data_IF_696549681213
#
_entry.id   IF_696549681213
#
_cell.length_a   1.000
_cell.length_b   1.000
_cell.length_c   1.000
_cell.angle_alpha   90.00
_cell.angle_beta   90.00
_cell.angle_gamma   90.00
#
_symmetry.space_group_name_H-M   'P 1'
#
loop_
_entity.id
_entity.type
_entity.pdbx_description
1 polymer ?
#
# COMPACT_ATOMS: atom_id res chain seq x y z
N UNK A 1 -8.36 -13.28 14.36
CA UNK A 1 -8.43 -14.02 13.36
C UNK A 1 -9.45 -15.47 13.50
N UNK A 2 -10.24 -15.67 14.38
CA UNK A 2 -11.07 -16.83 14.18
C UNK A 2 -12.50 -15.89 13.86
N UNK A 3 -12.39 -16.46 13.49
CA UNK A 3 -14.57 -15.96 12.54
C UNK A 3 -14.74 -15.64 10.79
N UNK A 4 -13.62 -14.55 10.45
CA UNK A 4 -13.95 -14.61 8.69
C UNK A 4 -13.66 -16.06 8.09
N UNK A 5 -14.84 -16.31 7.14
CA UNK A 5 -15.45 -17.59 6.81
C UNK A 5 -14.43 -17.28 5.73
N UNK A 6 -13.60 -17.33 4.45
CA UNK A 6 -13.05 -17.07 3.73
C UNK A 6 -13.78 -17.72 2.39
N UNK A 7 -14.03 -17.21 1.21
CA UNK A 7 -14.84 -17.71 0.58
C UNK A 7 -14.48 -17.35 -1.00
N UNK A 8 -14.07 -18.17 -1.68
CA UNK A 8 -13.52 -18.13 -3.16
C UNK A 8 -14.88 -18.01 -4.03
N UNK A 9 -14.68 -16.34 -4.55
CA UNK A 9 -15.97 -15.73 -5.23
C UNK A 9 -15.21 -14.79 -6.27
N UNK A 10 -14.75 -15.37 -7.37
CA UNK A 10 -13.96 -14.83 -8.79
C UNK A 10 -15.34 -14.02 -9.80
N UNK A 11 -15.07 -12.64 -9.43
CA UNK A 11 -15.91 -12.05 -10.48
C UNK A 11 -15.13 -11.35 -11.05
N UNK A 12 -15.48 -10.50 -12.68
CA UNK A 12 -15.26 -9.66 -13.64
C UNK A 12 -15.19 -8.10 -12.55
N UNK A 13 -16.29 -8.02 -12.23
CA UNK A 13 -17.00 -6.92 -11.06
C UNK A 13 -15.64 -6.74 -9.82
N UNK A 14 -15.25 -8.09 -8.75
CA UNK A 14 -14.06 -7.90 -8.25
C UNK A 14 -13.09 -6.92 -9.03
N UNK A 15 -12.60 -7.43 -10.32
CA UNK A 15 -11.39 -7.44 -10.48
C UNK A 15 -11.17 -5.91 -11.61
N UNK A 16 -12.55 -5.35 -11.67
CA UNK A 16 -12.81 -3.88 -12.22
C UNK A 16 -12.32 -3.17 -10.78
N UNK A 17 -13.14 -3.41 -10.27
CA UNK A 17 -13.43 -2.93 -8.85
C UNK A 17 -11.88 -2.79 -8.33
N UNK A 18 -10.93 -3.38 -8.28
CA UNK A 18 -9.54 -3.61 -7.90
C UNK A 18 -8.73 -2.37 -8.46
N UNK A 19 -8.71 -2.39 -9.87
CA UNK A 19 -8.54 -1.51 -10.72
C UNK A 19 -8.43 0.18 -9.82
N UNK A 20 -9.30 0.33 -9.08
CA UNK A 20 -9.59 2.01 -8.61
C UNK A 20 -8.75 1.73 -7.50
N UNK A 21 -8.36 1.04 -6.53
CA UNK A 21 -7.51 1.73 -5.45
C UNK A 21 -5.56 1.07 -6.01
N UNK A 22 -5.67 0.69 -7.18
CA UNK A 22 -4.63 -0.28 -8.10
C UNK A 22 -3.98 0.92 -8.90
N UNK A 23 -4.83 1.66 -9.55
CA UNK A 23 -4.46 2.85 -9.84
C UNK A 23 -4.01 3.95 -8.70
N UNK A 24 -5.41 4.39 -8.40
CA UNK A 24 -5.91 5.86 -7.72
C UNK A 24 -4.69 5.75 -6.71
N UNK A 25 -4.32 4.83 -5.84
CA UNK A 25 -3.86 4.56 -4.73
C UNK A 25 -2.32 4.79 -4.85
N UNK A 26 -1.43 4.24 -5.94
CA UNK A 26 -0.58 4.49 -6.54
C UNK A 26 -0.18 5.64 -6.89
N UNK A 27 -0.84 6.43 -8.02
CA UNK A 27 -0.90 7.92 -8.80
C UNK A 27 -0.67 8.30 -7.12
N UNK A 28 -1.64 8.96 -6.37
CA UNK A 28 -1.67 10.28 -5.26
C UNK A 28 -1.05 9.51 -4.21
N UNK A 29 -0.27 8.10 -3.92
CA UNK A 29 0.50 7.89 -2.65
C UNK A 29 1.88 7.37 -3.21
N UNK A 30 1.72 6.91 -4.41
CA UNK A 30 3.35 6.69 -4.60
C UNK A 30 4.12 7.52 -5.60
N UNK A 31 3.13 7.55 -6.84
CA UNK A 31 3.89 8.70 -7.76
C UNK A 31 4.70 9.84 -7.54
N UNK A 32 3.06 10.75 -6.45
CA UNK A 32 3.38 11.58 -6.07
C UNK A 32 4.10 12.22 -4.92
N UNK A 33 3.92 11.07 -4.42
CA UNK A 33 5.09 11.07 -3.03
C UNK A 33 6.53 10.35 -3.51
N UNK A 34 7.18 9.66 -4.27
CA UNK A 34 8.30 10.03 -5.25
C UNK A 34 8.42 11.00 -5.51
N UNK A 35 7.90 11.79 -6.27
CA UNK A 35 8.52 13.05 -6.89
C UNK A 35 8.80 14.20 -5.73
N UNK A 36 7.84 14.32 -4.54
CA UNK A 36 7.52 14.80 -4.10
C UNK A 36 8.97 14.78 -3.13
N UNK A 37 9.87 13.43 -2.90
CA UNK A 37 10.54 12.22 -2.23
C UNK A 37 12.09 13.66 -3.05
N UNK A 38 11.72 13.50 -4.41
CA UNK A 38 13.22 13.63 -5.30
C UNK A 38 13.42 15.00 -4.91
N UNK A 39 12.38 16.03 -5.11
CA UNK A 39 12.43 17.83 -4.60
C UNK A 39 12.97 17.95 -3.44
N UNK A 40 12.70 17.30 -2.53
CA UNK A 40 12.83 17.06 -0.67
C UNK A 40 14.12 16.78 -1.01
N UNK A 41 14.91 15.74 -1.86
CA UNK A 41 16.30 15.25 -1.72
C UNK A 41 17.20 16.16 -2.45
N UNK A 42 16.72 17.25 -2.93
CA UNK A 42 17.56 18.05 -3.77
C UNK A 42 17.28 17.95 -5.24
N UNK A 43 16.19 17.32 -5.68
CA UNK A 43 15.85 17.16 -7.48
C UNK A 43 16.50 15.76 -7.87
N UNK A 44 17.73 15.29 -7.58
CA UNK A 44 18.25 14.28 -7.57
C UNK A 44 18.61 13.13 -6.75
N UNK A 45 18.76 11.45 -6.72
CA UNK A 45 19.48 10.76 -5.76
C UNK A 45 20.62 10.81 -5.90
N UNK A 46 21.85 10.65 -5.14
CA UNK A 46 23.33 11.19 -5.40
C UNK A 46 24.21 10.03 -4.38
N UNK A 47 23.14 9.99 -3.43
CA UNK A 47 24.17 8.99 -2.29
C UNK A 47 23.02 7.81 -2.09
N UNK A 48 23.84 6.82 -1.29
CA UNK A 48 23.26 5.96 -0.42
C UNK A 48 22.31 5.81 0.17
N UNK A 49 22.24 7.13 1.72
CA UNK A 49 21.89 7.56 2.23
C UNK A 49 20.10 7.88 2.09
N UNK A 50 20.66 8.95 1.17
CA UNK A 50 19.47 9.64 -0.06
C UNK A 50 18.44 8.49 -0.32
N UNK A 51 19.23 7.60 -1.09
CA UNK A 51 18.40 6.13 -1.81
C UNK A 51 17.67 5.76 -0.33
N UNK A 52 18.04 4.89 0.63
CA UNK A 52 17.56 4.83 1.59
C UNK A 52 16.06 5.94 2.14
N UNK A 53 16.48 7.31 2.27
CA UNK A 53 15.76 8.35 2.34
C UNK A 53 14.25 8.04 1.50
N UNK A 54 14.32 8.22 0.47
CA UNK A 54 13.50 8.41 -1.09
C UNK A 54 12.65 7.36 -0.53
N UNK A 55 13.08 5.78 -0.31
CA UNK A 55 12.18 4.58 0.21
C UNK A 55 11.31 4.33 1.23
N UNK A 56 12.09 5.82 2.31
CA UNK A 56 10.87 5.49 3.63
C UNK A 56 10.30 6.38 3.25
N UNK A 57 10.35 7.85 2.74
CA UNK A 57 9.63 9.02 2.13
C UNK A 57 8.54 8.63 1.15
N UNK A 58 8.52 7.30 0.38
CA UNK A 58 7.68 6.79 -0.31
C UNK A 58 6.65 5.41 0.01
N UNK A 59 7.23 5.03 1.45
CA UNK A 59 6.80 3.92 1.63
C UNK A 59 5.48 4.14 3.02
N UNK A 60 6.58 4.97 3.78
CA UNK A 60 6.02 5.23 5.12
C UNK A 60 4.60 5.91 5.10
N UNK A 61 4.21 7.43 4.35
CA UNK A 61 3.12 7.99 3.82
C UNK A 61 2.02 7.23 3.31
N UNK A 62 2.35 6.16 2.25
CA UNK A 62 1.42 5.19 1.79
C UNK A 62 1.05 3.82 2.77
N UNK A 63 2.12 3.57 3.91
CA UNK A 63 1.30 2.55 5.10
C UNK A 63 0.50 3.11 5.74
N UNK A 64 1.04 4.60 6.21
CA UNK A 64 -0.23 5.12 7.20
C UNK A 64 -1.59 5.69 7.00
N UNK A 65 -1.68 5.66 5.60
CA UNK A 65 -2.89 5.74 4.69
C UNK A 65 -4.02 4.30 5.57
N UNK A 66 -3.35 3.52 5.52
CA UNK A 66 -4.26 2.35 6.82
C UNK A 66 -4.81 2.46 7.69
N UNK A 67 -3.60 3.36 8.78
CA UNK A 67 -3.81 3.40 9.95
C UNK A 67 -5.07 3.50 10.53
N UNK A 68 -6.17 4.26 9.83
CA UNK A 68 -7.44 4.45 9.99
C UNK A 68 -8.08 2.81 10.29
N UNK A 69 -7.92 2.28 8.95
CA UNK A 69 -8.30 0.82 8.72
C UNK A 69 -8.19 -0.46 9.93
N UNK A 70 -6.66 0.14 10.30
CA UNK A 70 -6.28 -1.04 11.42
C UNK A 70 -6.59 -0.70 12.63
N UNK A 71 -6.85 1.05 12.99
CA UNK A 71 -7.46 1.32 14.74
C UNK A 71 -8.60 2.31 14.93
N UNK A 72 -9.07 2.64 13.91
CA UNK A 72 -10.41 2.48 13.67
C UNK A 72 -11.30 1.55 14.03
N UNK A 73 -11.77 0.70 14.81
CA UNK A 73 -12.65 0.09 14.93
C UNK A 73 -14.06 0.78 15.52
N UNK A 74 -15.36 0.45 14.86
CA UNK A 74 -16.53 0.96 15.48
C UNK A 74 -16.56 2.84 15.82
N UNK A 75 -15.58 3.79 15.10
CA UNK A 75 -15.54 4.69 15.64
C UNK A 75 -15.36 5.37 16.67
N UNK A 76 -13.95 4.12 17.53
CA UNK A 76 -13.33 4.21 18.46
C UNK A 76 -11.81 4.02 18.00
N UNK A 77 -11.09 4.61 18.81
CA UNK A 77 -9.46 4.55 18.39
C UNK A 77 -8.98 3.22 19.67
N UNK A 78 -8.79 2.33 18.49
CA UNK A 78 -7.75 0.96 19.25
C UNK A 78 -6.71 0.92 18.85
N UNK A 79 -5.84 1.50 20.54
CA UNK A 79 -4.07 1.58 20.33
C UNK A 79 -4.03 0.33 21.25
N UNK A 80 -3.40 -0.95 20.83
CA UNK A 80 -2.32 -1.44 20.70
C UNK A 80 -1.14 -1.53 20.30
N UNK A 81 -0.37 -1.10 21.65
CA UNK A 81 1.22 -0.75 21.40
C UNK A 81 1.63 -2.11 20.28
N UNK A 82 1.61 -3.13 20.70
CA UNK A 82 2.17 -4.51 19.66
C UNK A 82 1.53 -4.26 18.44
N UNK A 83 0.52 -4.06 18.50
CA UNK A 83 -0.48 -4.36 16.72
C UNK A 83 0.51 -2.79 16.16
N UNK A 84 0.56 -1.38 16.80
CA UNK A 84 0.75 -0.15 16.46
C UNK A 84 2.26 -0.53 15.74
N UNK A 85 3.22 -1.28 16.30
CA UNK A 85 4.71 -1.18 15.61
C UNK A 85 4.47 -2.49 14.49
N UNK A 86 4.23 -3.61 15.07
CA UNK A 86 4.42 -4.51 13.81
C UNK A 86 3.44 -4.26 12.69
N UNK A 87 2.50 -4.31 12.87
CA UNK A 87 1.30 -3.82 11.67
C UNK A 87 1.66 -3.06 10.57
N UNK A 88 1.91 -2.35 10.60
CA UNK A 88 2.84 -0.65 9.73
C UNK A 88 4.08 -1.66 9.33
N UNK A 89 5.16 -2.16 9.81
CA UNK A 89 6.16 -2.86 9.54
C UNK A 89 5.78 -4.11 8.85
N UNK A 90 4.81 -4.82 8.95
CA UNK A 90 4.58 -6.27 7.78
C UNK A 90 4.06 -5.55 6.63
N UNK A 91 2.79 -4.19 6.72
CA UNK A 91 2.45 -3.67 5.35
C UNK A 91 3.33 -3.24 4.84
N UNK A 92 4.24 -2.27 5.48
CA UNK A 92 5.80 -1.98 4.36
C UNK A 92 6.74 -2.96 3.87
N UNK A 93 6.65 -4.45 4.21
CA UNK A 93 7.53 -5.09 4.22
C UNK A 93 6.70 -6.09 2.98
N UNK A 94 5.37 -6.22 3.10
CA UNK A 94 4.71 -7.58 1.95
C UNK A 94 3.90 -6.85 1.21
N UNK A 95 3.73 -5.25 1.63
CA UNK A 95 2.84 -4.34 -0.01
C UNK A 95 3.68 -3.09 -0.52
N UNK A 96 4.06 -2.60 0.79
CA UNK A 96 4.74 -1.31 0.13
C UNK A 96 6.27 -1.18 -0.48
N UNK A 97 6.99 -2.22 0.37
CA UNK A 97 8.15 -2.07 -0.14
C UNK A 97 8.20 -2.89 -1.88
N UNK A 98 7.19 -4.34 -1.95
CA UNK A 98 7.46 -4.82 -3.42
C UNK A 98 6.96 -3.93 -4.41
N UNK A 99 6.07 -3.16 -4.39
CA UNK A 99 5.48 -2.25 -5.37
C UNK A 99 6.03 -1.17 -5.44
N UNK A 100 6.69 -0.30 -4.76
CA UNK A 100 7.57 0.43 -4.38
C UNK A 100 9.51 0.28 -5.36
N UNK A 101 9.38 -0.69 -5.12
CA UNK A 101 10.31 -1.71 -5.70
C UNK A 101 9.92 -1.63 -7.28
N UNK A 102 8.94 -2.12 -7.74
CA UNK A 102 8.52 -2.11 -8.91
C UNK A 102 8.19 -0.94 -9.30
N UNK A 103 7.56 -0.10 -9.14
CA UNK A 103 7.53 1.49 -9.75
C UNK A 103 9.34 1.77 -9.85
N UNK A 104 10.08 1.52 -8.69
CA UNK A 104 11.68 2.35 -9.15
C UNK A 104 12.25 1.19 -9.94
N UNK A 105 11.96 0.26 -10.41
CA UNK A 105 13.40 -0.72 -11.28
C UNK A 105 12.61 -0.88 -12.72
N UNK A 106 11.00 -0.50 -12.65
CA UNK A 106 10.17 -0.87 -14.01
C UNK A 106 9.52 0.67 -14.34
N UNK A 107 8.50 0.71 -13.51
CA UNK A 107 7.52 1.81 -13.88
C UNK A 107 6.35 1.80 -13.07
N UNK A 108 5.41 3.06 -12.79
CA UNK A 108 4.15 2.74 -12.28
C UNK A 108 2.58 1.67 -12.42
N UNK A 109 3.29 1.68 -13.98
CA UNK A 109 2.24 0.69 -14.48
C UNK A 109 2.42 -0.85 -13.39
N UNK A 110 3.80 -1.38 -13.42
CA UNK A 110 4.19 -2.35 -12.39
C UNK A 110 3.59 -2.26 -10.88
N UNK A 111 3.79 -1.24 -10.47
CA UNK A 111 3.14 -1.08 -9.53
C UNK A 111 1.68 -0.97 -9.22
N UNK A 112 0.65 -0.44 -9.83
CA UNK A 112 -0.47 -0.58 -10.53
C UNK A 112 -1.08 -1.98 -10.43
N UNK A 113 -0.13 -2.87 -11.03
CA UNK A 113 -0.53 -4.23 -11.58
C UNK A 113 0.04 -5.07 -10.42
N UNK A 114 0.70 -5.20 -9.51
CA UNK A 114 1.08 -5.76 -8.43
C UNK A 114 -0.51 -5.36 -7.57
N UNK A 115 -0.53 -4.00 -7.24
CA UNK A 115 -1.64 -3.28 -6.29
C UNK A 115 -2.67 -4.33 -6.76
N UNK A 116 -3.12 -3.97 -8.02
CA UNK A 116 -4.71 -4.60 -8.07
C UNK A 116 -4.95 -6.30 -8.29
N UNK A 117 -3.97 -6.84 -8.15
CA UNK A 117 -3.83 -8.28 -8.00
C UNK A 117 -3.89 -8.38 -6.51
N UNK A 118 -3.17 -7.39 -6.08
CA UNK A 118 -3.32 -8.06 -4.26
C UNK A 118 -4.65 -7.85 -3.87
N UNK A 119 -5.71 -6.66 -4.31
CA UNK A 119 -6.37 -6.19 -4.06
C UNK A 119 -7.80 -6.84 -4.67
N UNK A 120 -7.33 -7.63 -5.82
CA UNK A 120 -8.32 -8.61 -6.59
C UNK A 120 -8.19 -10.44 -5.64
N UNK A 121 -7.01 -10.72 -5.06
CA UNK A 121 -7.30 -11.60 -4.50
C UNK A 121 -7.44 -11.27 -3.06
N UNK A 122 -7.78 -10.32 -2.32
CA UNK A 122 -8.25 -9.90 -1.31
C UNK A 122 -9.79 -9.69 -1.46
N UNK A 123 -10.24 -9.12 -2.72
CA UNK A 123 -11.69 -9.21 -2.70
C UNK A 123 -12.63 -10.70 -3.02
N UNK A 124 -11.92 -11.03 -3.68
CA UNK A 124 -12.19 -12.82 -4.08
C UNK A 124 -12.40 -13.59 -3.15
N UNK A 125 -11.67 -13.31 -1.83
CA UNK A 125 -11.30 -14.15 -0.73
C UNK A 125 -12.16 -13.90 0.47
N UNK A 126 -11.98 -12.25 0.82
CA UNK A 126 -12.81 -11.43 1.88
C UNK A 126 -13.44 -10.97 1.56
N UNK A 127 -14.48 -10.42 0.55
CA UNK A 127 -15.51 -9.70 0.05
C UNK A 127 -14.65 -8.39 -0.79
N UNK A 128 -15.92 -7.86 -1.25
CA UNK A 128 -15.64 -6.28 -1.82
C UNK A 128 -15.71 -5.48 -0.43
N UNK A 129 -15.14 -4.28 -0.78
CA UNK A 129 -14.83 -2.76 -0.02
C UNK A 129 -16.59 -2.54 0.38
N UNK A 130 -17.10 -2.67 0.82
CA UNK A 130 -18.69 -2.25 1.43
C UNK A 130 -19.47 -2.87 1.83
#
# INVERSE_FOLDING_TARGET
LAGVQMKFVPSFYAFVLSLNPGISEEVIYRLFMYAFSIYLLGGRISTRKEAVWLYVLVIVPHVLLHFPDSYFVNGSLHLDLGMLLVSPVLLALLFGLPMTLAMLKRDLASAMLIHTIVDFIRFIFLGLPF
#
